data_IF_282486221012
#
_entry.id   IF_282486221012
#
_cell.length_a   1.000
_cell.length_b   1.000
_cell.length_c   1.000
_cell.angle_alpha   90.00
_cell.angle_beta   90.00
_cell.angle_gamma   90.00
#
_symmetry.space_group_name_H-M   'P 1'
#
loop_
_entity.id
_entity.type
_entity.pdbx_description
1 polymer ?
#
# COMPACT_ATOMS: atom_id res chain seq x y z
N UNK A 1 10.03 3.51 -21.43
CA UNK A 1 9.35 3.01 -22.34
C UNK A 1 9.72 1.22 -22.38
N UNK A 2 10.51 0.58 -22.37
CA UNK A 2 10.90 -0.79 -21.94
C UNK A 2 10.94 -1.18 -21.05
N UNK A 3 11.69 -0.40 -20.16
CA UNK A 3 11.85 -1.25 -18.48
C UNK A 3 10.37 -0.88 -18.32
N UNK A 4 9.16 -0.20 -18.08
CA UNK A 4 7.84 0.08 -17.61
C UNK A 4 6.90 -1.22 -18.20
N UNK A 5 6.86 -1.50 -19.41
CA UNK A 5 6.77 -2.86 -19.80
C UNK A 5 6.93 -3.95 -19.53
N UNK A 6 8.29 -4.34 -18.95
CA UNK A 6 8.98 -5.30 -18.77
C UNK A 6 8.80 -5.58 -16.74
N UNK A 7 8.68 -4.18 -16.60
CA UNK A 7 8.51 -4.53 -15.08
C UNK A 7 6.96 -5.00 -14.99
N UNK A 8 5.67 -4.29 -15.35
CA UNK A 8 4.33 -4.89 -15.88
C UNK A 8 4.37 -6.25 -15.84
N UNK A 9 5.42 -7.09 -16.87
CA UNK A 9 5.39 -8.57 -17.32
C UNK A 9 5.95 -8.68 -16.31
N UNK A 10 7.34 -8.82 -15.28
CA UNK A 10 7.16 -9.44 -14.22
C UNK A 10 6.41 -9.37 -13.15
N UNK A 11 5.53 -8.64 -12.95
CA UNK A 11 4.56 -8.48 -12.26
C UNK A 11 3.22 -8.89 -12.06
N UNK A 12 2.93 -9.22 -13.55
CA UNK A 12 1.88 -9.76 -14.15
C UNK A 12 2.21 -11.33 -13.71
N UNK A 13 4.09 -11.66 -14.32
CA UNK A 13 3.98 -12.93 -14.11
C UNK A 13 3.95 -13.26 -12.42
N UNK A 14 4.58 -12.56 -11.56
CA UNK A 14 4.69 -12.88 -10.01
C UNK A 14 3.36 -12.51 -9.41
N UNK A 15 1.92 -11.95 -10.38
CA UNK A 15 0.60 -12.75 -9.50
C UNK A 15 -0.20 -13.27 -10.30
N UNK A 16 0.42 -13.86 -11.55
CA UNK A 16 0.06 -14.99 -11.97
C UNK A 16 0.30 -16.57 -11.41
N UNK A 17 1.58 -16.60 -11.11
CA UNK A 17 2.00 -18.07 -10.23
C UNK A 17 1.01 -18.34 -8.91
N UNK A 18 0.86 -19.41 -8.87
CA UNK A 18 -0.16 -19.53 -7.96
C UNK A 18 0.29 -20.09 -6.32
N UNK A 19 1.88 -20.18 -6.22
CA UNK A 19 2.24 -20.17 -5.24
C UNK A 19 2.31 -19.01 -4.35
N UNK A 20 3.13 -18.32 -5.33
CA UNK A 20 3.18 -15.98 -5.16
C UNK A 20 1.51 -15.95 -4.46
N UNK A 21 0.72 -16.32 -5.36
CA UNK A 21 -0.53 -15.97 -5.21
C UNK A 21 -1.09 -16.28 -3.69
N UNK A 22 -1.04 -17.16 -3.08
CA UNK A 22 -1.22 -18.29 -2.17
C UNK A 22 -0.58 -17.59 -1.11
N UNK A 23 0.83 -16.88 -0.73
CA UNK A 23 1.48 -16.61 -0.28
C UNK A 23 1.25 -14.84 0.52
N UNK A 24 1.25 -14.20 -0.47
CA UNK A 24 0.33 -12.90 -0.89
C UNK A 24 -0.67 -12.89 -0.77
N UNK A 25 -1.55 -13.51 -0.75
CA UNK A 25 -3.20 -13.76 -0.25
C UNK A 25 -3.35 -13.48 1.38
N UNK A 26 -1.81 -14.50 1.99
CA UNK A 26 -2.36 -15.21 3.27
C UNK A 26 -1.84 -13.91 4.02
N UNK A 27 -0.82 -12.79 3.61
CA UNK A 27 -0.24 -11.46 4.00
C UNK A 27 -1.56 -10.68 4.14
N UNK A 28 -2.52 -10.49 3.05
CA UNK A 28 -3.53 -9.64 2.89
C UNK A 28 -4.87 -10.26 3.95
N UNK A 29 -4.77 -11.07 4.67
CA UNK A 29 -5.80 -11.98 5.36
C UNK A 29 -5.84 -11.65 6.61
N UNK A 30 -6.87 -11.74 7.34
CA UNK A 30 -6.84 -11.17 9.03
C UNK A 30 -5.91 -12.13 9.65
N UNK A 31 -5.59 -10.95 10.29
CA UNK A 31 -4.12 -11.41 11.64
C UNK A 31 -5.10 -12.24 12.41
N UNK A 32 -4.53 -12.94 13.87
CA UNK A 32 -5.23 -13.61 14.85
C UNK A 32 -5.99 -12.54 15.52
N UNK A 33 -5.54 -11.37 15.58
CA UNK A 33 -6.23 -10.30 16.44
C UNK A 33 -7.50 -9.35 15.38
N UNK A 34 -7.50 -9.73 14.82
CA UNK A 34 -9.02 -9.90 14.03
C UNK A 34 -9.40 -8.74 13.44
N UNK A 35 -8.86 -7.15 13.51
CA UNK A 35 -8.97 -6.13 13.09
C UNK A 35 -8.32 -5.32 11.81
N UNK A 36 -6.44 -6.54 12.12
CA UNK A 36 -5.75 -5.68 10.84
C UNK A 36 -5.41 -6.78 10.34
N UNK A 37 -4.30 -6.71 8.73
CA UNK A 37 -4.09 -7.59 7.86
C UNK A 37 -2.70 -8.35 8.47
N UNK A 38 -2.31 -9.60 8.18
CA UNK A 38 -1.41 -9.81 8.74
C UNK A 38 0.10 -9.02 8.44
N UNK A 39 -0.32 -8.32 7.05
CA UNK A 39 0.66 -7.10 6.40
C UNK A 39 0.60 -6.09 7.37
N UNK A 40 -0.21 -5.61 7.50
CA UNK A 40 -0.43 -4.03 9.05
C UNK A 40 0.50 -4.75 9.61
N UNK A 41 0.15 -5.54 10.72
CA UNK A 41 0.97 -6.49 11.55
C UNK A 41 2.49 -6.27 10.98
N UNK A 42 2.91 -7.07 10.27
CA UNK A 42 4.31 -6.78 10.51
C UNK A 42 4.98 -6.02 9.59
N UNK A 43 4.52 -4.65 9.13
CA UNK A 43 4.68 -3.22 8.48
C UNK A 43 5.16 -2.74 9.65
N UNK A 44 3.81 -2.64 11.20
CA UNK A 44 3.85 -2.42 12.62
C UNK A 44 5.21 -2.57 13.06
N UNK A 45 5.66 -3.81 12.80
CA UNK A 45 7.08 -4.38 13.45
C UNK A 45 8.45 -4.29 12.58
N UNK A 46 7.75 -3.72 11.74
CA UNK A 46 8.97 -3.21 11.19
C UNK A 46 9.39 -1.97 11.15
N UNK A 47 7.87 -1.02 11.21
CA UNK A 47 8.20 0.49 11.59
C UNK A 47 8.61 0.23 13.36
N UNK A 48 8.47 -0.47 14.42
CA UNK A 48 8.87 -0.75 15.91
C UNK A 48 8.75 -1.67 16.29
N UNK A 49 10.36 -1.93 16.37
CA UNK A 49 10.95 -3.22 16.67
C UNK A 49 10.61 -3.89 18.41
N UNK A 50 10.37 -3.07 18.86
CA UNK A 50 9.20 -3.55 20.76
C UNK A 50 8.63 -3.69 20.68
N UNK A 51 7.25 -4.32 18.97
CA UNK A 51 6.07 -5.18 18.91
C UNK A 51 6.74 -6.78 18.94
N UNK A 52 7.56 -6.88 18.90
CA UNK A 52 8.10 -8.31 18.88
C UNK A 52 7.75 -9.25 19.73
N UNK A 53 7.93 -8.73 21.01
CA UNK A 53 7.72 -9.80 22.13
C UNK A 53 6.21 -9.95 22.35
N UNK A 54 5.57 -9.83 21.75
CA UNK A 54 3.88 -10.09 22.10
C UNK A 54 3.59 -11.23 20.21
N UNK A 55 4.46 -11.49 19.02
CA UNK A 55 3.85 -12.28 18.60
C UNK A 55 4.18 -13.28 18.34
N UNK A 56 3.08 -14.05 17.98
CA UNK A 56 3.31 -15.67 17.50
C UNK A 56 4.37 -16.66 16.92
N UNK A 57 4.85 -17.70 16.99
CA UNK A 57 5.84 -17.45 16.43
C UNK A 57 5.28 -17.88 14.56
N UNK A 58 4.24 -17.86 14.54
CA UNK A 58 3.55 -17.73 12.97
C UNK A 58 4.27 -16.30 12.14
N UNK A 59 3.33 -15.44 12.85
CA UNK A 59 3.92 -14.00 12.88
C UNK A 59 5.79 -13.91 12.77
N UNK A 60 6.45 -14.26 13.55
CA UNK A 60 7.75 -14.00 13.40
C UNK A 60 8.28 -14.60 12.24
N UNK A 61 8.02 -15.72 11.91
CA UNK A 61 8.22 -16.41 10.67
C UNK A 61 8.22 -15.51 9.46
N UNK A 62 6.79 -15.31 8.81
CA UNK A 62 5.98 -14.22 8.46
C UNK A 62 7.16 -12.65 8.24
N UNK A 63 7.30 -12.62 9.75
CA UNK A 63 8.00 -11.13 9.47
C UNK A 63 9.63 -11.31 8.92
N UNK A 64 10.50 -12.31 9.81
CA UNK A 64 11.54 -12.78 8.49
C UNK A 64 11.57 -12.53 7.04
N UNK A 65 10.63 -13.20 7.04
CA UNK A 65 10.26 -13.74 5.30
C UNK A 65 9.94 -12.10 4.70
N UNK A 66 9.25 -11.50 5.32
CA UNK A 66 8.45 -10.14 4.60
C UNK A 66 9.91 -8.72 4.26
N UNK A 67 10.78 -9.51 5.84
CA UNK A 67 11.59 -8.36 5.63
C UNK A 67 12.90 -8.64 4.94
N UNK A 68 13.31 -9.92 4.72
CA UNK A 68 14.15 -10.05 3.26
C UNK A 68 13.66 -9.80 2.35
N UNK A 69 12.01 -9.95 1.51
CA UNK A 69 11.70 -9.42 0.92
C UNK A 69 11.72 -7.56 0.28
N UNK A 70 11.58 -7.39 1.35
CA UNK A 70 11.37 -5.78 1.20
C UNK A 70 12.78 -5.80 1.42
N UNK A 71 13.87 -5.80 2.11
CA UNK A 71 15.21 -5.26 2.13
C UNK A 71 16.24 -5.49 0.60
N UNK A 72 15.16 -7.11 -0.27
CA UNK A 72 15.49 -7.27 -1.47
C UNK A 72 14.75 -6.01 -2.47
N UNK A 73 14.05 -5.47 -2.54
CA UNK A 73 12.65 -4.70 -3.07
C UNK A 73 13.17 -3.46 -2.99
N UNK A 74 13.80 -3.01 -1.72
CA UNK A 74 14.38 -1.21 -1.53
C UNK A 74 15.74 -1.38 -2.25
N UNK A 75 16.78 -2.33 -2.48
CA UNK A 75 17.82 -2.65 -3.05
C UNK A 75 17.64 -2.54 -4.67
N UNK A 76 16.58 -3.15 -5.18
CA UNK A 76 16.08 -3.38 -6.38
C UNK A 76 15.54 -2.04 -6.99
N UNK A 77 14.95 -1.65 -6.17
CA UNK A 77 14.45 -0.05 -6.78
C UNK A 77 14.85 0.71 -6.08
N UNK A 78 16.27 1.03 -5.87
CA UNK A 78 17.19 2.13 -5.39
C UNK A 78 16.56 2.71 -4.57
N UNK A 79 15.67 2.28 -3.56
CA UNK A 79 14.99 3.40 -2.34
C UNK A 79 16.40 3.53 -1.17
N UNK A 80 16.07 4.22 -0.47
CA UNK A 80 16.73 4.51 0.86
C UNK A 80 15.82 3.46 1.82
N UNK A 81 16.54 2.77 2.52
CA UNK A 81 15.69 1.93 4.13
C UNK A 81 15.32 3.12 4.90
N UNK A 82 16.16 4.24 5.35
CA UNK A 82 15.46 5.13 6.35
C UNK A 82 14.16 5.71 5.65
N UNK A 83 14.43 6.19 4.62
CA UNK A 83 12.62 6.67 3.77
C UNK A 83 11.37 5.83 3.79
N UNK A 84 11.96 4.59 3.61
CA UNK A 84 11.12 3.97 3.75
C UNK A 84 10.09 3.47 4.96
N UNK A 85 11.61 2.99 6.10
CA UNK A 85 11.08 3.21 7.77
C UNK A 85 10.58 4.63 8.20
N UNK A 86 10.51 5.18 7.62
CA UNK A 86 10.11 6.85 8.11
C UNK A 86 8.50 6.72 7.35
N UNK A 87 8.33 6.40 6.35
CA UNK A 87 6.86 6.06 5.45
C UNK A 87 5.99 5.00 6.62
N UNK A 88 6.37 3.49 6.99
CA UNK A 88 5.61 2.96 7.06
C UNK A 88 5.44 3.16 8.80
N UNK A 89 5.84 4.09 9.28
CA UNK A 89 5.47 4.35 10.60
C UNK A 89 4.35 5.09 10.47
N UNK A 90 3.88 5.83 9.22
CA UNK A 90 2.49 6.49 8.98
C UNK A 90 1.70 5.35 9.36
N UNK A 91 0.28 5.22 9.69
CA UNK A 91 -0.65 4.23 9.88
C UNK A 91 -1.49 4.07 8.41
N UNK A 92 -1.56 5.26 7.90
CA UNK A 92 -2.01 5.51 6.52
C UNK A 92 -1.39 5.01 5.45
N UNK A 93 -0.01 5.00 5.77
CA UNK A 93 1.19 4.23 4.74
C UNK A 93 1.14 2.67 4.66
N UNK A 94 0.62 2.30 5.77
CA UNK A 94 1.22 0.92 5.96
C UNK A 94 -0.93 0.42 5.45
N UNK A 95 -1.71 1.02 5.48
CA UNK A 95 -2.94 1.17 5.05
C UNK A 95 -3.17 1.28 3.43
N UNK A 96 -2.47 2.02 2.52
CA UNK A 96 -1.72 2.07 1.42
C UNK A 96 -1.61 0.65 0.79
N UNK A 97 -0.30 0.69 1.42
CA UNK A 97 -0.02 -1.03 1.19
C UNK A 97 -0.37 -2.14 0.72
N UNK A 98 -1.71 -2.37 1.98
CA UNK A 98 -2.18 -3.52 1.81
C UNK A 98 -3.37 -3.25 1.40
N UNK A 99 -4.25 -1.84 1.01
CA UNK A 99 -5.23 -1.59 -0.07
C UNK A 99 -4.63 -2.08 -1.32
N UNK A 100 -3.32 -1.33 -1.97
CA UNK A 100 -2.68 -1.87 -3.12
C UNK A 100 -2.48 -3.59 -3.23
N UNK A 101 -1.68 -3.87 -2.82
CA UNK A 101 -1.81 -5.80 -2.56
C UNK A 101 -3.17 -6.39 -2.81
N UNK A 102 -4.22 -5.71 -1.61
CA UNK A 102 -5.48 -6.59 -1.75
C UNK A 102 -5.91 -6.18 -3.35
N UNK A 103 -5.73 -5.40 -3.52
CA UNK A 103 -6.35 -4.67 -5.19
C UNK A 103 -5.83 -5.49 -6.20
N UNK A 104 -4.32 -5.71 -6.30
CA UNK A 104 -3.56 -6.57 -7.52
C UNK A 104 -4.31 -7.68 -6.94
N UNK A 105 -4.55 -8.21 -5.63
CA UNK A 105 -4.79 -9.92 -5.67
C UNK A 105 -6.31 -9.98 -5.89
N UNK A 106 -7.19 -9.05 -5.87
CA UNK A 106 -8.37 -9.22 -6.62
C UNK A 106 -9.11 -8.91 -7.94
N UNK A 107 -8.32 -7.71 -8.08
CA UNK A 107 -8.70 -7.41 -9.82
C UNK A 107 -7.62 -7.47 -10.77
N UNK A 108 -6.61 -7.73 -10.43
CA UNK A 108 -5.21 -8.19 -11.08
C UNK A 108 -4.45 -6.47 -11.44
N UNK A 109 -3.86 -6.56 -12.37
CA UNK A 109 -2.82 -5.40 -12.65
C UNK A 109 -3.83 -4.70 -14.29
N UNK A 110 -4.53 -3.51 -13.71
CA UNK A 110 -5.77 -3.37 -14.40
C UNK A 110 -5.31 -1.31 -15.03
N UNK A 111 -5.44 -0.71 -15.89
CA UNK A 111 -5.32 0.15 -16.76
C UNK A 111 -6.50 0.84 -16.83
N UNK A 112 -7.10 1.87 -15.94
CA UNK A 112 -6.64 2.45 -14.82
C UNK A 112 -6.84 1.44 -13.68
N UNK A 113 -6.10 1.50 -12.48
CA UNK A 113 -5.72 0.72 -11.44
C UNK A 113 -6.97 0.74 -11.06
N UNK A 114 -7.56 -0.66 -10.84
CA UNK A 114 -8.80 -0.55 -10.04
C UNK A 114 -8.27 -1.06 -8.59
N UNK A 115 -9.20 -0.09 -7.82
CA UNK A 115 -8.89 -0.03 -6.02
C UNK A 115 -10.09 -0.83 -5.23
N UNK A 116 -10.11 -1.52 -4.22
CA UNK A 116 -10.75 -2.10 -3.44
C UNK A 116 -11.16 -1.05 -2.44
N UNK A 117 -10.90 -0.10 -2.21
CA UNK A 117 -11.15 1.20 -1.45
C UNK A 117 -10.40 2.42 -1.57
N UNK A 118 -10.75 3.26 -1.76
CA UNK A 118 -10.40 4.72 -1.65
C UNK A 118 -8.83 5.16 -1.14
N UNK A 119 -7.97 5.62 -1.46
CA UNK A 119 -6.77 5.87 -0.88
C UNK A 119 -6.81 7.18 -0.03
N UNK A 120 -7.28 8.28 -0.36
CA UNK A 120 -7.90 9.46 0.18
C UNK A 120 -9.18 9.68 0.02
N UNK A 121 -9.69 10.24 1.18
CA UNK A 121 -10.96 10.62 0.99
C UNK A 121 -10.79 12.29 1.03
N UNK A 122 -11.07 13.11 0.04
CA UNK A 122 -11.02 14.35 -0.54
C UNK A 122 -12.47 14.72 0.19
N UNK A 123 -12.66 15.68 1.32
CA UNK A 123 -13.88 16.29 1.72
C UNK A 123 -13.43 17.75 1.17
N UNK A 124 -14.83 18.04 0.46
CA UNK A 124 -14.81 19.25 -0.25
C UNK A 124 -15.87 19.95 0.89
N UNK A 125 -15.42 20.96 1.59
CA UNK A 125 -16.41 21.40 2.67
C UNK A 125 -17.21 22.81 2.53
N UNK A 126 -16.42 23.54 1.17
CA UNK A 126 -16.76 24.31 0.81
C UNK A 126 -16.44 24.69 -0.59
N UNK A 127 -17.44 25.30 -1.67
CA UNK A 127 -17.29 25.88 -2.82
C UNK A 127 -16.97 27.32 -3.50
N UNK A 128 -17.06 28.20 -1.99
CA UNK A 128 -17.19 29.31 -1.89
C UNK A 128 -15.57 30.39 -2.23
N UNK A 129 -15.41 30.72 -3.38
CA UNK A 129 -14.07 30.91 -3.30
C UNK A 129 -14.08 32.62 -4.43
N UNK A 130 -13.29 33.50 -3.63
CA UNK A 130 -13.23 34.89 -3.95
C UNK A 130 -12.48 35.04 -5.19
N UNK A 131 -12.22 34.06 -5.95
CA UNK A 131 -10.76 34.36 -7.05
C UNK A 131 -11.90 33.50 -8.53
N UNK A 132 -11.50 34.15 -9.18
CA UNK A 132 -11.88 34.18 -10.84
C UNK A 132 -10.77 32.93 -11.64
N UNK A 133 -10.83 31.90 -10.79
CA UNK A 133 -9.03 31.18 -11.84
C UNK A 133 -10.01 30.48 -13.55
N UNK A 134 -9.48 31.10 -14.79
CA UNK A 134 -9.78 30.31 -15.69
C UNK A 134 -9.87 28.75 -15.77
N UNK A 135 -8.73 27.95 -14.99
CA UNK A 135 -8.41 26.66 -14.69
C UNK A 135 -9.35 26.05 -13.72
N UNK A 136 -9.91 26.75 -13.36
CA UNK A 136 -10.86 26.19 -11.99
C UNK A 136 -11.66 25.37 -12.24
N UNK A 137 -11.38 23.96 -12.20
CA UNK A 137 -12.12 22.61 -12.62
C UNK A 137 -13.18 22.50 -11.73
N UNK A 138 -13.12 23.07 -10.30
CA UNK A 138 -14.11 23.00 -9.39
C UNK A 138 -15.29 23.92 -10.08
N UNK A 139 -14.97 25.02 -10.47
CA UNK A 139 -15.63 26.45 -10.93
C UNK A 139 -16.12 26.94 -9.76
N UNK A 140 -15.44 27.06 -8.56
CA UNK A 140 -15.49 27.97 -7.50
C UNK A 140 -15.00 29.37 -7.59
N UNK A 141 -16.00 30.13 -7.92
CA UNK A 141 -16.13 31.41 -7.80
C UNK A 141 -16.82 32.29 -6.81
N UNK A 142 -16.74 33.31 -6.86
CA UNK A 142 -17.65 34.17 -6.41
C UNK A 142 -19.10 34.20 -6.06
N UNK A 143 -19.51 33.00 -5.50
CA UNK A 143 -20.84 32.82 -5.45
C UNK A 143 -21.44 33.18 -3.61
N UNK A 144 -22.10 33.86 -3.35
CA UNK A 144 -22.10 34.42 -1.79
C UNK A 144 -23.07 33.21 -1.29
N UNK A 145 -22.67 32.59 -0.20
CA UNK A 145 -23.23 31.65 0.93
C UNK A 145 -24.84 31.95 1.26
#
# INVERSE_FOLDING_TARGET
MPLETDVIKLARMALGNRVSRAFLKRLVEKGPEGYRSRLDYILSMLADESKKEHASLSCMMDYYFFKLFVGAMIRLLHLSEEEFEAGIRDPSVRRGIELILRSLLTYGITVPQRLCAPFLIVWNFTNACNLRCKHCYQNAGPKPL
#
